data_IF_894010278119
#
_entry.id   IF_894010278119
#
_cell.length_a   1.000
_cell.length_b   1.000
_cell.length_c   1.000
_cell.angle_alpha   90.00
_cell.angle_beta   90.00
_cell.angle_gamma   90.00
#
_symmetry.space_group_name_H-M   'P 1'
#
loop_
_entity.id
_entity.type
_entity.pdbx_description
1 polymer ?
#
# COMPACT_ATOMS: atom_id res chain seq x y z
N UNK A 1 13.37 -23.78 -20.79
CA UNK A 1 14.55 -22.23 -21.21
C UNK A 1 14.04 -21.10 -19.99
N UNK A 2 14.95 -20.40 -19.79
CA UNK A 2 14.79 -19.19 -18.98
C UNK A 2 14.24 -17.87 -19.54
N UNK A 3 13.24 -17.75 -19.01
CA UNK A 3 12.33 -16.06 -19.84
C UNK A 3 13.22 -14.81 -19.17
N UNK A 4 13.58 -14.17 -19.49
CA UNK A 4 14.19 -12.99 -19.27
C UNK A 4 13.66 -11.35 -20.68
N UNK A 5 13.62 -10.07 -20.13
CA UNK A 5 13.12 -9.33 -20.74
C UNK A 5 13.48 -9.27 -22.27
N UNK A 6 14.78 -9.45 -22.65
CA UNK A 6 15.24 -9.71 -23.88
C UNK A 6 14.78 -10.71 -24.59
N UNK A 7 14.33 -12.02 -24.42
CA UNK A 7 14.09 -13.09 -25.01
C UNK A 7 12.36 -13.31 -24.47
N UNK A 8 12.10 -12.93 -23.87
CA UNK A 8 10.26 -12.97 -23.86
C UNK A 8 9.82 -12.58 -24.89
N UNK A 9 9.36 -11.80 -25.64
CA UNK A 9 8.77 -11.84 -26.60
C UNK A 9 8.95 -12.74 -28.19
N UNK A 10 10.27 -13.23 -28.06
CA UNK A 10 10.90 -14.17 -28.88
C UNK A 10 10.25 -15.99 -28.54
N UNK A 11 10.55 -15.90 -27.37
CA UNK A 11 10.22 -17.05 -26.71
C UNK A 11 8.83 -17.40 -26.80
N UNK A 12 7.74 -16.27 -26.52
CA UNK A 12 6.25 -16.60 -26.31
C UNK A 12 5.47 -16.75 -27.66
N UNK A 13 6.10 -16.52 -28.58
CA UNK A 13 5.63 -16.20 -30.29
C UNK A 13 4.50 -17.47 -30.46
N UNK A 14 4.82 -18.34 -30.20
CA UNK A 14 4.08 -19.86 -30.56
C UNK A 14 2.72 -20.21 -29.10
N UNK A 15 2.90 -19.81 -28.17
CA UNK A 15 2.20 -19.77 -27.18
C UNK A 15 1.10 -19.50 -26.84
N UNK A 16 -0.18 -19.96 -26.79
CA UNK A 16 -1.79 -19.67 -26.87
C UNK A 16 -1.81 -19.54 -25.24
N UNK A 17 -1.71 -17.90 -25.00
CA UNK A 17 -2.06 -17.24 -23.82
C UNK A 17 -3.58 -17.39 -23.35
N UNK A 18 -4.28 -18.23 -24.23
CA UNK A 18 -5.72 -18.07 -23.19
C UNK A 18 -6.17 -19.31 -22.76
N UNK A 19 -5.12 -20.52 -22.94
CA UNK A 19 -5.24 -21.22 -22.55
C UNK A 19 -4.14 -21.76 -20.82
N UNK A 20 -3.62 -20.20 -20.73
CA UNK A 20 -2.84 -20.07 -19.17
C UNK A 20 -3.88 -19.55 -18.42
N UNK A 21 -3.29 -20.07 -16.86
CA UNK A 21 -3.92 -18.84 -16.15
C UNK A 21 -3.70 -17.49 -16.23
N UNK A 22 -4.95 -16.92 -15.29
CA UNK A 22 -5.68 -15.70 -15.39
C UNK A 22 -4.51 -15.18 -15.25
N UNK A 23 -3.87 -15.32 -14.35
CA UNK A 23 -2.54 -14.01 -14.00
C UNK A 23 -1.35 -13.95 -14.70
N UNK A 24 -0.95 -15.02 -15.98
CA UNK A 24 -0.22 -14.82 -17.00
C UNK A 24 -0.98 -14.41 -17.86
N UNK A 25 -2.12 -14.59 -18.21
CA UNK A 25 -2.77 -13.55 -19.62
C UNK A 25 -2.88 -12.17 -19.44
N UNK A 26 -3.09 -11.54 -17.93
CA UNK A 26 -3.37 -10.25 -18.01
C UNK A 26 -2.02 -9.89 -18.03
N UNK A 27 -0.88 -10.34 -17.05
CA UNK A 27 0.30 -9.88 -17.40
C UNK A 27 0.76 -9.87 -18.61
N UNK A 28 1.01 -10.84 -19.79
CA UNK A 28 0.79 -10.70 -21.00
C UNK A 28 0.44 -9.52 -21.74
N UNK A 29 -0.58 -9.18 -21.68
CA UNK A 29 -1.41 -8.07 -22.18
C UNK A 29 -0.60 -7.09 -21.26
N UNK A 30 -0.02 -6.66 -20.47
CA UNK A 30 0.64 -5.57 -20.01
C UNK A 30 2.22 -5.71 -19.98
N UNK A 31 2.96 -6.90 -20.64
CA UNK A 31 4.23 -6.98 -20.42
C UNK A 31 5.09 -5.75 -21.56
N UNK A 32 4.41 -5.14 -22.30
CA UNK A 32 4.94 -4.49 -22.99
C UNK A 32 5.27 -2.83 -22.02
N UNK A 33 3.92 -2.56 -21.90
CA UNK A 33 4.25 -1.37 -20.50
C UNK A 33 4.95 -1.69 -19.22
N UNK A 34 5.18 -2.87 -19.36
CA UNK A 34 6.19 -2.88 -17.58
C UNK A 34 7.48 -3.24 -18.15
N UNK A 35 7.92 -3.62 -19.04
CA UNK A 35 8.76 -4.34 -19.48
C UNK A 35 10.29 -3.04 -19.43
N UNK A 36 9.56 -1.99 -19.93
CA UNK A 36 10.42 -0.57 -19.56
C UNK A 36 11.16 -0.01 -18.08
N UNK A 37 10.25 -0.65 -17.27
CA UNK A 37 10.35 -0.14 -16.07
C UNK A 37 11.03 -1.08 -15.16
N UNK A 38 11.28 -2.25 -15.69
CA UNK A 38 11.78 -3.37 -15.22
C UNK A 38 13.49 -3.30 -14.18
N UNK A 39 14.04 -3.01 -14.91
CA UNK A 39 15.66 -2.37 -13.94
C UNK A 39 15.44 -1.19 -13.04
N UNK A 40 13.89 -0.49 -13.29
CA UNK A 40 13.64 1.02 -12.39
C UNK A 40 12.74 0.74 -10.86
N UNK A 41 11.98 -0.72 -11.27
CA UNK A 41 10.91 -0.54 -10.24
C UNK A 41 10.77 -1.95 -9.24
N UNK A 42 11.87 -2.10 -8.35
CA UNK A 42 12.14 -3.61 -7.85
C UNK A 42 10.37 -4.42 -7.63
N UNK A 43 9.55 -3.91 -7.58
CA UNK A 43 8.18 -4.57 -7.41
C UNK A 43 7.58 -5.00 -8.91
N UNK A 44 7.96 -4.35 -10.04
CA UNK A 44 7.70 -4.73 -11.44
C UNK A 44 8.49 -5.54 -11.59
N UNK A 45 9.88 -5.54 -11.28
CA UNK A 45 10.72 -6.41 -11.16
C UNK A 45 10.49 -7.60 -10.85
N UNK A 46 9.71 -7.97 -9.91
CA UNK A 46 9.51 -8.82 -8.77
C UNK A 46 8.16 -9.49 -9.68
N UNK A 47 7.42 -8.72 -10.00
CA UNK A 47 5.96 -9.01 -10.93
C UNK A 47 6.40 -9.75 -11.70
N UNK A 48 7.49 -9.05 -12.90
CA UNK A 48 7.77 -9.93 -13.89
C UNK A 48 8.57 -11.15 -14.15
N UNK A 49 9.27 -11.08 -13.19
CA UNK A 49 9.77 -12.56 -12.68
C UNK A 49 8.89 -13.13 -12.45
N UNK A 50 8.05 -13.22 -11.52
CA UNK A 50 6.61 -14.03 -11.03
C UNK A 50 6.19 -14.70 -12.29
N UNK A 51 5.84 -13.87 -13.27
CA UNK A 51 5.34 -14.18 -14.68
C UNK A 51 5.78 -15.00 -15.54
N UNK A 52 7.45 -14.65 -15.61
CA UNK A 52 8.34 -15.59 -16.72
C UNK A 52 8.34 -17.12 -15.67
N UNK A 53 8.39 -17.26 -14.43
CA UNK A 53 8.46 -18.11 -13.95
C UNK A 53 7.55 -19.09 -14.35
N UNK A 54 6.24 -18.75 -14.32
CA UNK A 54 4.52 -18.67 -14.53
C UNK A 54 4.28 -19.58 -15.86
N UNK A 55 5.31 -18.42 -16.98
CA UNK A 55 5.20 -19.03 -18.41
C UNK A 55 6.25 -19.91 -19.11
N UNK A 56 7.38 -20.21 -17.73
CA UNK A 56 8.90 -20.97 -18.25
C UNK A 56 8.43 -22.57 -18.81
N UNK A 57 7.18 -22.87 -17.85
CA UNK A 57 6.90 -24.24 -17.52
C UNK A 57 6.16 -24.82 -19.10
N UNK A 58 5.90 -23.63 -20.07
CA UNK A 58 4.34 -23.61 -20.54
C UNK A 58 5.50 -23.52 -22.22
N UNK A 59 6.68 -23.48 -21.70
CA UNK A 59 7.57 -23.30 -23.27
C UNK A 59 7.95 -24.57 -23.76
N UNK A 60 7.77 -25.53 -23.16
CA UNK A 60 7.81 -26.72 -23.02
C UNK A 60 6.70 -27.98 -23.09
N UNK A 61 6.13 -28.74 -23.85
CA UNK A 61 5.37 -29.36 -24.27
C UNK A 61 3.70 -28.92 -24.74
N UNK A 62 3.22 -29.82 -25.91
CA UNK A 62 2.68 -30.17 -26.06
C UNK A 62 2.33 -31.83 -25.43
N UNK A 63 1.23 -31.90 -25.14
CA UNK A 63 0.59 -31.93 -23.29
C UNK A 63 1.03 -33.34 -23.14
N UNK A 64 1.64 -33.79 -22.01
CA UNK A 64 1.05 -34.40 -20.60
C UNK A 64 0.74 -34.45 -19.71
N UNK A 65 -0.24 -34.38 -19.49
CA UNK A 65 -1.21 -34.91 -17.98
C UNK A 65 -0.15 -35.15 -16.53
N UNK A 66 -0.51 -34.65 -15.70
CA UNK A 66 -0.71 -34.92 -14.25
C UNK A 66 -0.22 -36.13 -13.67
N UNK A 67 1.27 -35.12 -12.67
CA UNK A 67 1.18 -36.36 -11.43
C UNK A 67 1.50 -35.67 -10.27
N UNK A 68 0.89 -35.72 -9.31
CA UNK A 68 0.96 -35.53 -7.63
C UNK A 68 2.20 -36.05 -6.92
N UNK A 69 2.94 -35.35 -5.92
CA UNK A 69 3.73 -35.61 -4.78
C UNK A 69 4.90 -35.09 -5.21
N UNK A 70 5.67 -34.52 -3.88
CA UNK A 70 6.57 -35.15 -2.55
C UNK A 70 8.24 -34.44 -3.55
N UNK A 71 8.48 -33.63 -2.34
CA UNK A 71 10.01 -33.76 -1.62
C UNK A 71 11.19 -33.22 -1.91
N UNK A 72 11.76 -32.48 -1.39
CA UNK A 72 12.98 -32.27 -0.62
C UNK A 72 14.29 -32.23 -1.77
N UNK A 73 15.31 -31.53 -1.71
CA UNK A 73 16.61 -31.52 -1.37
C UNK A 73 17.14 -30.14 -0.71
N UNK A 74 18.41 -30.48 0.28
CA UNK A 74 18.60 -29.12 0.49
C UNK A 74 20.18 -29.24 0.15
N UNK A 75 21.04 -28.79 0.22
CA UNK A 75 22.34 -28.81 -0.03
C UNK A 75 23.36 -28.37 1.47
N UNK A 76 23.40 -29.15 1.94
CA UNK A 76 24.23 -28.84 3.26
C UNK A 76 25.68 -28.22 2.94
N UNK A 77 26.60 -27.06 3.92
CA UNK A 77 28.07 -26.82 3.74
C UNK A 77 29.00 -27.91 3.56
N UNK A 78 30.41 -27.55 3.42
CA UNK A 78 31.57 -26.79 4.29
C UNK A 78 32.22 -27.06 3.19
N UNK A 79 33.85 -26.06 3.42
CA UNK A 79 34.58 -25.72 3.99
C UNK A 79 35.76 -24.31 3.86
N UNK A 80 35.22 -22.72 4.78
CA UNK A 80 36.50 -22.76 5.19
C UNK A 80 37.64 -22.29 4.95
N UNK A 81 38.90 -21.39 4.63
CA UNK A 81 39.22 -20.81 5.88
C UNK A 81 39.84 -19.26 5.43
N UNK A 82 40.30 -18.72 6.16
CA UNK A 82 39.97 -17.12 7.11
C UNK A 82 40.56 -15.70 6.86
N UNK A 83 40.05 -14.84 6.94
CA UNK A 83 40.46 -13.48 7.64
C UNK A 83 39.87 -12.74 8.16
N UNK A 84 40.21 -12.24 9.50
CA UNK A 84 40.38 -11.67 10.49
C UNK A 84 40.35 -9.99 10.18
N UNK A 85 38.83 -9.05 10.90
CA UNK A 85 39.14 -8.06 10.88
C UNK A 85 37.68 -7.96 12.13
N UNK A 86 38.43 -7.84 13.14
CA UNK A 86 37.34 -6.70 14.53
C UNK A 86 35.99 -6.50 14.15
N UNK A 87 34.66 -7.04 14.94
CA UNK A 87 34.14 -6.65 15.35
C UNK A 87 33.69 -6.08 16.96
N UNK A 88 33.95 -5.04 17.24
CA UNK A 88 33.74 -3.76 18.18
C UNK A 88 31.73 -4.47 18.20
N UNK A 89 31.55 -5.15 19.27
CA UNK A 89 30.03 -5.13 19.55
C UNK A 89 29.97 -3.87 20.65
N UNK A 90 29.15 -2.50 20.43
CA UNK A 90 28.46 -1.79 20.95
C UNK A 90 27.32 -2.28 21.25
N UNK A 91 26.87 -2.85 22.97
CA UNK A 91 25.66 -2.83 23.27
C UNK A 91 25.02 -2.09 22.60
N UNK A 92 23.66 -2.16 22.21
CA UNK A 92 22.21 -1.44 21.39
C UNK A 92 21.42 -2.20 22.62
N UNK A 93 22.11 -1.25 23.69
CA UNK A 93 20.43 -0.92 24.78
C UNK A 93 18.96 -0.59 24.16
N UNK A 94 18.35 -1.26 24.33
CA UNK A 94 16.87 -1.38 23.97
C UNK A 94 16.27 -0.49 24.58
N UNK A 95 16.78 1.00 24.49
CA UNK A 95 15.62 1.78 25.54
C UNK A 95 14.42 1.34 25.67
N UNK A 96 13.42 1.40 26.64
CA UNK A 96 11.69 0.63 26.91
C UNK A 96 11.75 2.28 26.90
N UNK A 97 11.04 2.58 25.74
CA UNK A 97 10.28 4.05 25.42
C UNK A 97 8.84 3.68 26.17
N UNK A 98 8.83 4.15 27.30
CA UNK A 98 7.19 4.39 28.19
C UNK A 98 6.56 4.78 27.21
N UNK A 99 5.44 3.91 26.77
CA UNK A 99 4.51 4.39 26.23
C UNK A 99 4.00 5.61 26.50
N UNK A 100 4.46 6.56 25.44
CA UNK A 100 3.65 8.05 25.50
C UNK A 100 2.16 8.04 24.93
N UNK A 101 1.26 8.21 25.62
CA UNK A 101 -0.20 8.51 25.23
C UNK A 101 -0.33 9.10 23.78
N UNK A 102 -0.52 8.51 22.71
CA UNK A 102 -0.67 9.64 21.80
C UNK A 102 -1.90 10.52 21.31
N UNK A 103 -1.33 11.91 21.92
CA UNK A 103 -2.43 13.02 21.58
C UNK A 103 -3.35 12.84 21.03
N UNK A 104 -4.29 12.67 20.71
CA UNK A 104 -5.30 12.57 19.64
C UNK A 104 -5.48 13.67 18.83
N UNK A 105 -6.02 13.25 17.82
CA UNK A 105 -5.77 14.67 16.82
C UNK A 105 -7.57 15.37 16.96
N UNK A 106 -7.71 16.72 17.17
CA UNK A 106 -8.64 17.25 16.72
C UNK A 106 -10.01 17.32 16.27
N UNK A 107 -9.63 16.86 14.53
CA UNK A 107 -10.74 15.91 13.54
C UNK A 107 -10.14 14.82 13.62
N UNK A 108 -10.60 13.87 14.29
CA UNK A 108 -10.61 12.33 13.86
C UNK A 108 -11.95 11.52 12.71
N UNK A 109 -11.03 11.51 11.34
CA UNK A 109 -12.25 11.02 10.81
C UNK A 109 -11.76 9.78 10.05
N UNK A 110 -13.01 8.60 9.28
CA UNK A 110 -13.24 7.62 8.61
C UNK A 110 -12.17 7.78 7.88
N UNK A 111 -12.50 8.89 6.95
CA UNK A 111 -12.05 9.23 5.75
C UNK A 111 -11.52 9.71 5.33
N UNK A 112 -10.15 10.11 5.31
CA UNK A 112 -9.72 11.66 4.91
C UNK A 112 -10.31 12.53 3.84
N UNK A 113 -10.97 13.93 3.67
CA UNK A 113 -11.30 14.49 2.91
C UNK A 113 -10.30 14.37 1.89
N UNK A 114 -10.67 14.30 0.54
CA UNK A 114 -9.86 14.58 -0.44
C UNK A 114 -8.65 15.53 -0.61
N UNK A 115 -9.52 16.97 -0.34
CA UNK A 115 -9.11 18.20 -0.06
C UNK A 115 -7.51 18.06 0.81
N UNK A 116 -7.89 17.23 1.97
CA UNK A 116 -7.11 17.17 2.83
C UNK A 116 -6.31 16.29 2.38
N UNK A 117 -5.83 15.39 1.63
CA UNK A 117 -5.35 14.19 0.59
C UNK A 117 -4.22 15.48 0.12
N UNK A 118 -4.89 16.47 -0.89
CA UNK A 118 -4.08 16.98 -1.88
C UNK A 118 -3.37 17.97 -1.14
N UNK A 119 -3.58 18.49 0.15
CA UNK A 119 -3.13 19.62 0.77
C UNK A 119 -1.67 18.62 1.33
N UNK A 120 -1.73 17.32 2.13
CA UNK A 120 -1.04 16.83 2.15
C UNK A 120 0.12 16.54 1.38
N UNK A 121 -0.39 15.89 0.55
CA UNK A 121 0.43 15.57 -0.88
C UNK A 121 1.60 16.69 -1.33
N UNK A 122 0.93 17.85 -1.52
CA UNK A 122 1.51 18.98 -1.55
C UNK A 122 2.42 19.72 -0.62
N UNK A 123 2.12 19.48 0.86
CA UNK A 123 3.21 19.63 1.69
C UNK A 123 4.28 18.60 1.56
N UNK A 124 4.46 17.38 1.61
CA UNK A 124 5.44 16.38 1.23
C UNK A 124 6.12 16.63 0.51
N UNK A 125 6.06 17.18 -1.02
CA UNK A 125 6.85 17.90 -1.88
C UNK A 125 7.86 19.16 -1.46
N UNK A 126 7.19 19.74 -0.44
CA UNK A 126 8.28 20.58 0.23
C UNK A 126 9.67 20.45 0.38
N UNK A 127 10.77 21.11 -0.14
CA UNK A 127 11.99 20.78 0.04
C UNK A 127 12.50 19.54 -0.55
N UNK A 128 12.17 18.82 -0.97
CA UNK A 128 12.11 17.85 -2.49
C UNK A 128 12.64 17.85 -3.65
N UNK A 129 13.54 17.24 -4.08
CA UNK A 129 13.29 17.36 -6.03
C UNK A 129 12.18 16.45 -6.11
N UNK A 130 11.38 17.25 -6.73
CA UNK A 130 10.00 16.52 -7.47
C UNK A 130 10.06 16.81 -8.81
N UNK A 131 9.36 15.75 -9.75
CA UNK A 131 9.71 15.15 -10.68
C UNK A 131 8.13 15.83 -11.75
N UNK A 132 8.22 16.45 -12.85
CA UNK A 132 7.59 16.56 -13.54
C UNK A 132 6.43 15.74 -13.54
N UNK A 133 6.09 14.56 -13.24
CA UNK A 133 5.28 13.58 -13.24
C UNK A 133 4.65 13.93 -11.99
N UNK A 134 4.99 13.88 -10.71
CA UNK A 134 4.37 14.05 -9.65
C UNK A 134 4.07 15.37 -9.78
N UNK A 135 3.82 16.61 -10.41
CA UNK A 135 3.53 17.92 -10.27
C UNK A 135 2.08 17.72 -11.22
N UNK A 136 2.43 17.09 -12.27
CA UNK A 136 1.40 16.84 -13.13
C UNK A 136 0.12 15.91 -12.72
N UNK A 137 0.64 14.94 -11.95
CA UNK A 137 -0.22 14.23 -11.02
C UNK A 137 -1.11 14.56 -10.16
N UNK A 138 -0.74 15.46 -9.56
CA UNK A 138 -1.27 16.38 -8.33
C UNK A 138 -2.44 17.15 -8.97
N UNK A 139 -2.04 17.79 -10.02
CA UNK A 139 -2.51 18.96 -10.68
C UNK A 139 -3.94 18.56 -11.22
N UNK A 140 -3.52 16.91 -11.90
CA UNK A 140 -4.69 16.34 -12.24
C UNK A 140 -5.56 15.89 -11.46
N UNK A 141 -5.45 15.35 -10.12
CA UNK A 141 -6.23 14.99 -9.75
C UNK A 141 -6.99 16.30 -8.67
N UNK A 142 -6.67 17.58 -8.63
CA UNK A 142 -7.51 18.27 -8.43
C UNK A 142 -8.23 19.20 -9.52
N UNK A 143 -7.93 18.85 -10.95
CA UNK A 143 -8.63 18.53 -12.21
C UNK A 143 -9.88 18.29 -12.30
N UNK A 144 -9.60 16.79 -11.94
CA UNK A 144 -10.37 15.82 -11.89
C UNK A 144 -11.80 15.78 -10.80
N UNK A 145 -11.22 16.24 -9.65
CA UNK A 145 -12.11 16.99 -8.55
C UNK A 145 -13.04 17.83 -8.75
N UNK A 146 -12.53 18.84 -9.61
CA UNK A 146 -13.19 20.04 -9.79
C UNK A 146 -14.02 19.66 -10.56
N UNK A 147 -13.85 18.45 -11.72
CA UNK A 147 -15.36 18.21 -12.78
C UNK A 147 -15.74 17.40 -12.34
N UNK A 148 -15.79 16.38 -11.92
CA UNK A 148 -16.42 15.16 -10.73
C UNK A 148 -17.36 16.42 -9.83
N UNK A 149 -17.15 17.43 -9.36
CA UNK A 149 -17.63 18.13 -8.41
C UNK A 149 -17.96 17.55 -6.96
N UNK A 150 -16.80 16.65 -6.92
CA UNK A 150 -15.89 16.48 -5.42
C UNK A 150 -15.92 17.80 -4.49
N UNK A 151 -14.85 18.35 -5.46
CA UNK A 151 -14.45 19.65 -4.53
C UNK A 151 -15.45 21.06 -4.90
N UNK A 152 -16.00 21.36 -4.54
CA UNK A 152 -17.07 22.46 -4.63
C UNK A 152 -16.35 23.87 -4.35
N UNK A 153 -16.60 24.97 -4.84
CA UNK A 153 -16.14 26.36 -4.24
C UNK A 153 -17.00 26.51 -2.55
N UNK A 154 -18.04 25.80 -2.90
CA UNK A 154 -18.71 25.59 -1.34
C UNK A 154 -17.71 24.87 -0.21
N UNK A 155 -16.75 24.10 -0.39
CA UNK A 155 -16.10 23.00 0.16
C UNK A 155 -15.07 23.96 1.61
N UNK A 156 -15.05 23.55 2.05
CA UNK A 156 -14.19 24.51 3.72
C UNK A 156 -12.57 24.56 3.08
N UNK A 157 -11.71 23.67 2.71
CA UNK A 157 -10.88 24.27 2.43
C UNK A 157 -10.39 24.60 0.46
N UNK A 158 -11.66 24.57 -0.32
CA UNK A 158 -11.77 25.23 -1.72
C UNK A 158 -10.50 25.98 -2.03
N UNK A 159 -10.52 26.90 -1.72
CA UNK A 159 -9.64 28.01 -1.87
C UNK A 159 -8.13 27.76 -1.48
N UNK A 160 -7.91 27.14 -0.83
CA UNK A 160 -6.31 26.71 -0.07
C UNK A 160 -6.14 25.51 -1.65
N UNK A 161 -7.13 24.36 -1.92
CA UNK A 161 -6.75 23.84 -3.00
C UNK A 161 -6.69 24.66 -4.17
N UNK A 162 -7.43 25.37 -5.08
CA UNK A 162 -7.28 26.54 -5.83
C UNK A 162 -6.28 27.28 -5.90
N UNK A 163 -5.17 27.69 -5.10
CA UNK A 163 -4.39 28.11 -4.56
C UNK A 163 -3.08 27.61 -5.06
N UNK A 164 -3.01 25.97 -4.19
CA UNK A 164 -2.27 24.76 -4.91
C UNK A 164 -2.31 24.59 -6.76
N UNK A 165 -3.73 24.50 -6.78
CA UNK A 165 -3.62 24.04 -8.23
C UNK A 165 -2.93 25.15 -9.09
N UNK A 166 -3.08 26.80 -8.66
CA UNK A 166 -2.48 27.62 -9.52
C UNK A 166 -1.06 27.27 -9.60
N UNK A 167 0.09 27.08 -8.17
CA UNK A 167 0.90 27.37 -7.97
C UNK A 167 1.94 26.04 -8.77
N UNK A 168 0.78 24.51 -8.25
CA UNK A 168 1.23 23.60 -9.25
C UNK A 168 1.60 23.99 -10.97
N UNK A 169 0.16 24.50 -11.43
CA UNK A 169 -0.10 24.75 -12.99
C UNK A 169 1.52 26.02 -13.59
N UNK A 170 1.49 26.83 -12.75
CA UNK A 170 2.82 27.61 -12.95
C UNK A 170 4.51 27.22 -12.82
N UNK A 171 4.56 26.30 -11.56
CA UNK A 171 5.43 25.05 -11.64
C UNK A 171 5.68 24.31 -13.08
N UNK A 172 4.32 23.42 -12.98
CA UNK A 172 4.06 23.08 -14.47
C UNK A 172 4.93 23.07 -15.78
N UNK A 173 4.91 24.55 -15.76
CA UNK A 173 5.12 25.48 -17.09
C UNK A 173 6.39 25.51 -17.16
N UNK A 174 6.95 26.31 -15.94
CA UNK A 174 8.44 26.14 -15.53
C UNK A 174 9.61 25.69 -15.79
N UNK A 175 9.07 24.27 -14.61
CA UNK A 175 9.99 23.42 -14.36
C UNK A 175 10.23 22.48 -15.97
N UNK A 176 11.43 22.15 -15.39
CA UNK A 176 12.22 20.75 -16.77
C UNK A 176 11.55 19.68 -16.29
N UNK A 177 12.57 18.65 -16.72
CA UNK A 177 12.61 17.15 -15.82
C UNK A 177 12.15 17.04 -14.29
N UNK A 178 12.54 18.03 -13.16
CA UNK A 178 12.72 17.98 -12.08
C UNK A 178 13.09 19.51 -11.60
N UNK A 179 12.60 19.85 -10.40
CA UNK A 179 13.14 21.16 -9.60
C UNK A 179 12.62 20.77 -7.86
N UNK A 180 13.59 21.99 -7.39
CA UNK A 180 13.31 21.53 -5.96
C UNK A 180 11.84 22.43 -5.73
N UNK A 181 10.86 21.78 -5.13
CA UNK A 181 9.99 22.05 -4.68
C UNK A 181 9.74 23.10 -3.15
N UNK A 182 9.91 24.58 -3.32
CA UNK A 182 9.33 25.60 -2.28
C UNK A 182 7.67 25.85 -2.20
N UNK A 183 7.77 25.81 -1.20
CA UNK A 183 6.36 26.14 -0.61
C UNK A 183 6.51 27.57 -0.30
N UNK A 184 5.48 28.83 -0.19
CA UNK A 184 5.80 30.06 0.95
C UNK A 184 5.80 29.60 2.36
N UNK A 185 6.28 29.90 3.06
CA UNK A 185 6.62 29.81 4.56
C UNK A 185 5.27 29.77 5.02
N UNK A 186 4.55 31.35 4.75
CA UNK A 186 2.97 31.39 5.52
C UNK A 186 2.48 30.06 4.90
N UNK A 187 1.81 29.88 3.31
CA UNK A 187 1.51 28.89 3.44
C UNK A 187 0.97 27.54 4.07
N UNK A 188 3.02 27.51 3.89
CA UNK A 188 3.32 25.78 4.22
C UNK A 188 2.75 25.61 5.86
N UNK A 189 2.49 26.88 6.69
CA UNK A 189 1.89 27.22 8.36
C UNK A 189 0.86 27.07 8.21
N UNK A 190 0.02 27.41 7.48
CA UNK A 190 -1.36 26.86 7.29
C UNK A 190 -1.87 25.88 6.97
N UNK A 191 -1.32 25.33 6.12
CA UNK A 191 -1.46 24.03 5.32
C UNK A 191 -1.56 22.93 6.26
N UNK A 192 -0.14 23.17 6.31
CA UNK A 192 0.51 22.28 8.19
C UNK A 192 -0.51 21.92 9.15
N UNK A 193 -0.77 23.51 9.22
CA UNK A 193 -2.07 23.15 10.64
C UNK A 193 -3.06 22.36 10.27
N UNK A 194 -3.45 22.81 8.99
CA UNK A 194 -5.12 22.25 8.43
C UNK A 194 -4.50 20.74 8.77
N UNK A 195 -3.70 20.27 7.82
CA UNK A 195 -3.23 19.05 7.82
C UNK A 195 -3.27 18.08 9.53
N UNK A 196 -2.17 18.82 10.22
CA UNK A 196 -1.91 18.40 11.12
C UNK A 196 -3.81 18.41 12.37
N UNK A 197 -4.68 19.25 12.05
CA UNK A 197 -5.43 18.86 12.20
C UNK A 197 -6.63 17.51 12.17
N UNK A 198 -6.20 17.16 11.20
CA UNK A 198 -7.22 15.88 10.74
C UNK A 198 -6.08 14.85 11.07
N UNK A 199 -6.97 13.60 11.15
CA UNK A 199 -6.62 12.10 11.67
C UNK A 199 -7.36 10.93 11.50
N UNK A 200 -6.69 10.05 10.53
CA UNK A 200 -7.73 9.07 10.30
C UNK A 200 -7.61 8.48 11.94
N UNK A 201 -8.57 8.05 12.50
CA UNK A 201 -8.63 7.27 13.55
C UNK A 201 -7.94 5.79 13.52
N UNK A 202 -6.94 5.34 14.41
CA UNK A 202 -6.35 4.11 14.51
C UNK A 202 -7.17 3.23 14.48
N UNK A 203 -8.28 3.51 15.13
CA UNK A 203 -9.77 2.09 15.40
C UNK A 203 -9.90 1.66 14.27
N UNK A 204 -10.52 2.59 13.53
CA UNK A 204 -10.69 2.89 11.86
C UNK A 204 -10.17 2.17 11.00
N UNK A 205 -8.51 2.65 11.10
CA UNK A 205 -7.89 2.38 10.17
C UNK A 205 -7.94 0.23 10.22
N UNK A 206 -7.25 0.20 11.62
CA UNK A 206 -7.68 -1.10 11.38
C UNK A 206 -8.96 -2.13 10.99
N UNK A 207 -9.58 -1.65 11.17
CA UNK A 207 -11.04 -2.26 11.22
C UNK A 207 -11.22 -1.98 9.29
N UNK A 208 -10.51 -0.89 8.61
CA UNK A 208 -10.61 -0.88 7.13
C UNK A 208 -9.73 -2.32 6.76
N UNK A 209 -8.60 -2.39 7.63
CA UNK A 209 -7.27 -3.15 7.26
C UNK A 209 -8.22 -5.23 7.30
N UNK A 210 -9.04 -4.87 8.53
CA UNK A 210 -9.56 -6.17 8.49
C UNK A 210 -10.28 -6.44 7.11
N UNK A 211 -11.14 -5.17 6.91
CA UNK A 211 -12.31 -5.23 5.71
C UNK A 211 -11.44 -6.01 4.37
N UNK A 212 -10.26 -5.75 3.95
CA UNK A 212 -9.58 -5.30 2.97
C UNK A 212 -8.93 -6.96 2.89
N UNK A 213 -8.86 -7.38 4.24
CA UNK A 213 -8.03 -8.95 4.07
C UNK A 213 -9.09 -9.82 3.92
N UNK A 214 -10.69 -9.12 4.14
CA UNK A 214 -12.05 -10.20 4.42
C UNK A 214 -11.52 -10.66 2.50
N UNK A 215 -12.09 -12.04 2.35
CA UNK A 215 -11.53 -12.86 0.97
C UNK A 215 -10.08 -13.15 0.50
N UNK A 216 -9.08 -12.67 1.02
CA UNK A 216 -8.16 -12.93 0.60
C UNK A 216 -6.96 -12.91 1.97
N UNK A 217 -7.40 -13.36 2.97
CA UNK A 217 -7.05 -13.56 4.47
C UNK A 217 -5.55 -14.97 4.56
N UNK A 218 -4.84 -14.57 4.66
CA UNK A 218 -3.92 -15.97 5.06
C UNK A 218 -3.78 -15.93 6.67
N UNK A 219 -3.24 -17.21 6.89
CA UNK A 219 -2.96 -16.64 8.29
C UNK A 219 -1.55 -16.07 9.01
N UNK A 220 -0.83 -15.83 7.69
CA UNK A 220 0.42 -14.85 8.30
C UNK A 220 -0.05 -13.43 8.62
N UNK A 221 -1.40 -13.08 7.56
CA UNK A 221 -2.02 -11.48 7.28
C UNK A 221 -3.13 -11.64 8.68
N UNK A 222 -3.57 -12.58 8.92
CA UNK A 222 -4.03 -12.53 10.40
C UNK A 222 -3.05 -12.14 11.33
N UNK A 223 -2.63 -13.04 11.38
CA UNK A 223 -1.31 -12.92 12.60
C UNK A 223 -0.81 -11.53 12.78
N UNK A 224 -0.41 -10.96 11.53
CA UNK A 224 0.32 -9.34 11.44
C UNK A 224 -0.82 -8.34 12.15
N UNK A 225 -2.27 -8.72 11.34
CA UNK A 225 -3.17 -7.31 11.87
C UNK A 225 -3.49 -7.53 13.27
N UNK A 226 -3.42 -8.74 13.83
CA UNK A 226 -3.83 -9.09 15.18
C UNK A 226 -2.86 -8.18 15.89
N UNK A 227 -1.49 -8.93 16.12
CA UNK A 227 0.16 -7.92 16.55
C UNK A 227 -0.64 -6.66 16.34
N UNK A 228 -0.60 -5.72 14.86
CA UNK A 228 -0.74 -4.31 14.89
C UNK A 228 -2.15 -4.07 15.80
N UNK A 229 -3.02 -4.55 16.21
CA UNK A 229 -4.02 -4.41 17.08
C UNK A 229 -4.00 -4.48 18.51
N UNK A 230 -3.41 -5.17 18.75
CA UNK A 230 -2.59 -5.21 20.25
C UNK A 230 -1.33 -4.70 20.87
N UNK A 231 -0.73 -4.06 19.63
CA UNK A 231 0.35 -3.03 19.85
C UNK A 231 -0.34 -1.33 20.33
N UNK A 232 -1.55 -1.23 19.05
CA UNK A 232 -2.33 -0.10 18.98
C UNK A 232 -2.74 0.04 20.60
N UNK A 233 -3.63 -0.57 21.09
CA UNK A 233 -3.99 -1.58 22.57
C UNK A 233 -2.84 -0.96 23.36
N UNK A 234 -1.80 -1.66 23.71
CA UNK A 234 -0.70 -1.39 24.14
C UNK A 234 0.23 0.02 24.63
N UNK A 235 -0.12 0.65 22.59
CA UNK A 235 0.23 2.07 22.68
C UNK A 235 -0.81 3.21 22.97
N UNK A 236 -1.96 2.84 23.63
CA UNK A 236 -2.91 3.54 24.16
C UNK A 236 -3.15 4.24 22.54
N UNK A 237 -2.94 4.10 21.46
CA UNK A 237 -3.23 4.97 20.43
C UNK A 237 -4.61 4.19 19.88
N UNK A 238 -5.37 3.26 20.61
CA UNK A 238 -6.88 2.64 20.87
C UNK A 238 -7.07 2.33 21.98
N UNK A 239 -8.50 3.18 22.50
CA UNK A 239 -8.47 2.76 24.17
C UNK A 239 -9.77 2.61 24.15
N UNK A 240 -10.49 2.63 25.64
CA UNK A 240 -11.88 2.35 25.54
C UNK A 240 -12.85 3.59 24.92
N UNK A 241 -12.62 4.51 25.47
CA UNK A 241 -12.69 5.86 25.09
C UNK A 241 -12.99 5.75 23.34
N UNK A 242 -12.41 5.00 22.62
CA UNK A 242 -12.91 5.51 21.30
C UNK A 242 -14.62 4.87 21.24
N UNK A 243 -14.99 5.37 19.77
CA UNK A 243 -16.61 5.26 19.72
C UNK A 243 -16.32 3.90 18.63
N UNK A 244 -15.04 3.51 18.57
CA UNK A 244 -15.14 2.03 17.83
C UNK A 244 -14.29 0.92 18.22
N UNK A 245 -14.16 1.30 19.63
CA UNK A 245 -13.58 -0.03 20.13
C UNK A 245 -14.00 -1.46 20.77
N UNK A 246 -15.40 -1.18 20.81
CA UNK A 246 -15.69 -2.65 20.56
C UNK A 246 -16.03 -3.10 19.47
N UNK A 247 -16.02 -2.44 18.08
CA UNK A 247 -15.49 -3.10 16.72
C UNK A 247 -14.37 -3.50 16.84
N UNK A 248 -13.43 -2.72 17.29
CA UNK A 248 -12.10 -3.81 17.41
C UNK A 248 -11.94 -4.70 18.51
N UNK A 249 -12.63 -4.90 19.43
CA UNK A 249 -12.51 -6.23 20.03
C UNK A 249 -13.51 -7.20 19.24
N UNK A 250 -14.31 -6.91 18.50
CA UNK A 250 -14.90 -8.42 17.61
C UNK A 250 -13.65 -8.64 16.47
N UNK A 251 -13.19 -7.58 16.24
CA UNK A 251 -12.39 -8.02 14.86
C UNK A 251 -11.21 -9.09 15.49
N UNK A 252 -10.51 -8.31 16.74
CA UNK A 252 -9.47 -8.87 17.48
C UNK A 252 -10.07 -10.49 17.41
N UNK A 253 -11.78 -10.95 18.39
CA UNK A 253 -11.81 -11.51 18.17
C UNK A 253 -12.15 -12.96 16.99
N UNK A 254 -12.53 -12.35 16.02
CA UNK A 254 -12.83 -13.07 14.68
C UNK A 254 -10.97 -13.67 13.86
N UNK A 255 -10.19 -13.01 14.24
CA UNK A 255 -9.08 -12.78 14.30
C UNK A 255 -8.37 -14.05 14.92
N UNK A 256 -8.27 -14.20 15.84
CA UNK A 256 -8.15 -15.11 17.48
C UNK A 256 -9.11 -16.42 16.79
N UNK A 257 -10.30 -16.43 16.46
CA UNK A 257 -11.11 -17.71 16.00
C UNK A 257 -10.74 -18.26 14.55
N UNK A 258 -10.24 -17.45 13.75
CA UNK A 258 -9.92 -17.76 12.51
C UNK A 258 -8.27 -18.61 12.59
N UNK A 259 -7.18 -18.05 13.59
CA UNK A 259 -5.83 -18.37 13.99
C UNK A 259 -5.62 -19.97 14.58
N UNK A 260 -7.50 -20.54 15.36
CA UNK A 260 -7.66 -21.58 15.96
C UNK A 260 -8.21 -22.38 15.58
N UNK A 261 -8.82 -22.26 14.44
CA UNK A 261 -10.06 -23.07 13.90
C UNK A 261 -9.82 -23.15 12.59
N UNK A 262 -9.13 -22.74 11.67
CA UNK A 262 -8.76 -22.68 10.32
C UNK A 262 -9.46 -22.32 9.44
N UNK A 263 -11.22 -22.17 9.61
CA UNK A 263 -12.14 -22.11 9.12
C UNK A 263 -12.38 -20.87 9.55
N UNK A 264 -12.60 -19.79 8.22
CA UNK A 264 -12.84 -18.71 8.44
C UNK A 264 -14.40 -18.54 9.12
N UNK A 265 -14.98 -18.25 9.94
CA UNK A 265 -16.69 -18.47 10.25
C UNK A 265 -17.12 -17.45 9.37
N UNK A 266 -17.13 -17.07 7.87
CA UNK A 266 -17.97 -16.46 6.99
C UNK A 266 -19.39 -16.57 7.48
N UNK A 267 -19.43 -15.93 8.99
CA UNK A 267 -21.02 -15.47 8.88
C UNK A 267 -21.56 -14.12 8.16
N UNK A 268 -22.27 -14.06 7.40
CA UNK A 268 -23.03 -12.98 6.68
C UNK A 268 -23.45 -12.13 8.04
N UNK A 269 -23.17 -12.30 8.97
CA UNK A 269 -23.97 -11.62 10.09
C UNK A 269 -23.55 -10.11 10.81
N UNK A 270 -22.45 -10.39 10.25
CA UNK A 270 -21.41 -8.89 11.03
C UNK A 270 -21.61 -7.39 10.20
N UNK A 271 -21.43 -8.09 8.56
CA UNK A 271 -20.88 -7.01 7.39
C UNK A 271 -22.20 -6.60 8.08
N UNK A 272 -23.34 -6.34 8.20
CA UNK A 272 -25.07 -5.13 8.55
C UNK A 272 -24.07 -4.51 9.82
N UNK A 273 -23.46 -4.36 10.02
CA UNK A 273 -22.63 -3.74 10.89
C UNK A 273 -21.42 -2.72 10.77
N UNK A 274 -21.14 -3.29 9.46
CA UNK A 274 -19.60 -2.65 9.28
C UNK A 274 -19.97 -1.96 7.56
N UNK A 275 -21.65 -2.46 6.89
CA UNK A 275 -21.55 -1.66 5.93
C UNK A 275 -21.89 -0.24 5.27
N UNK A 276 -22.20 0.07 6.94
CA UNK A 276 -22.74 1.29 7.02
C UNK A 276 -21.50 2.29 6.65
N UNK A 277 -20.07 1.84 7.28
CA UNK A 277 -19.01 2.80 6.97
C UNK A 277 -18.28 2.61 5.54
N UNK A 278 -18.63 1.73 4.56
CA UNK A 278 -18.63 1.68 3.11
C UNK A 278 -19.23 2.37 1.83
N UNK A 279 -20.16 2.93 2.72
CA UNK A 279 -21.02 3.46 1.57
C UNK A 279 -22.03 2.72 0.43
N UNK A 280 -22.05 1.21 1.22
CA UNK A 280 -22.24 -0.12 0.46
C UNK A 280 -23.85 -0.18 1.12
N UNK A 281 -24.33 0.93 1.48
CA UNK A 281 -25.75 0.43 1.59
C UNK A 281 -26.80 1.78 1.84
N UNK A 282 -26.90 1.57 -0.29
CA UNK A 282 -28.39 2.07 -0.41
C UNK A 282 -29.24 0.61 -1.00
#
# INVERSE_FOLDING_TARGET
MRLTIANYKEATKNIDFKKLPEAAREAHKEFDSFADFYDEDKDIKEMLDNHFRIVEPFLKDEPKKASDEKKSSAPKKTAKKPAAKSKAKKPSSRKKTAAKKVKRKPNEVALMPLEIKIIKRYLTMHGKKVSERQVSLLYKVIQKAATEKTIRKSSKYAEEVRRIGNDLATTYKEMGESCTFEIPGSLHGKLKTIVDSYGVSPAVALIKRFINLYGNITVEKAKRLLSSIKNAKKNGKVDIGDKDYGRIIQVQKHLEDYLESDKLLVTNIQLNGLKGFAGLGK
#
